data_IF_344874250958
#
_entry.id   IF_344874250958
#
_cell.length_a   1.000
_cell.length_b   1.000
_cell.length_c   1.000
_cell.angle_alpha   90.00
_cell.angle_beta   90.00
_cell.angle_gamma   90.00
#
_symmetry.space_group_name_H-M   'P 1'
#
loop_
_entity.id
_entity.type
_entity.pdbx_description
1 polymer ?
#
# COMPACT_ATOMS: atom_id res chain seq x y z
N UNK A 1 2.89 -12.22 -23.95
CA UNK A 1 4.06 -11.34 -24.19
C UNK A 1 2.89 -10.10 -24.56
N UNK A 2 2.55 -9.20 -22.97
CA UNK A 2 2.02 -7.83 -23.46
C UNK A 2 2.91 -6.79 -22.60
N UNK A 3 3.80 -6.17 -23.63
CA UNK A 3 4.72 -5.05 -23.11
C UNK A 3 3.87 -4.25 -22.56
N UNK A 4 3.83 -3.51 -21.16
CA UNK A 4 3.47 -2.92 -20.45
C UNK A 4 3.71 -1.27 -20.81
N UNK A 5 3.83 -0.85 -21.75
CA UNK A 5 3.44 0.49 -22.12
C UNK A 5 1.92 1.01 -22.78
N UNK A 6 0.67 0.52 -21.97
CA UNK A 6 -0.24 0.81 -22.08
C UNK A 6 -0.71 2.49 -21.62
N UNK A 7 -0.54 3.44 -22.34
CA UNK A 7 -0.60 4.79 -22.25
C UNK A 7 -1.99 4.88 -21.49
N UNK A 8 -2.16 4.87 -19.62
CA UNK A 8 -2.89 5.18 -19.19
C UNK A 8 -3.57 6.69 -19.08
N UNK A 9 -4.60 6.85 -19.28
CA UNK A 9 -4.80 7.96 -19.53
C UNK A 9 -4.43 8.38 -17.83
N UNK A 10 -4.06 9.70 -17.27
CA UNK A 10 -3.24 10.04 -15.42
C UNK A 10 -4.20 11.10 -15.48
N UNK A 11 -4.91 11.60 -16.66
CA UNK A 11 -5.32 13.13 -15.70
C UNK A 11 -6.79 12.70 -15.33
N UNK A 12 -7.12 13.06 -14.05
CA UNK A 12 -8.09 12.79 -13.03
C UNK A 12 -8.35 14.36 -12.73
N UNK A 13 -10.03 14.45 -12.48
CA UNK A 13 -10.31 15.59 -11.99
C UNK A 13 -11.33 14.97 -11.14
N UNK A 14 -12.32 16.07 -10.50
CA UNK A 14 -13.28 15.99 -9.37
C UNK A 14 -14.47 15.45 -10.04
N UNK A 15 -14.58 15.69 -11.46
CA UNK A 15 -15.75 15.08 -11.85
C UNK A 15 -15.64 13.91 -12.77
N UNK A 16 -14.37 13.42 -12.71
CA UNK A 16 -13.56 12.22 -13.90
C UNK A 16 -13.27 11.51 -13.44
N UNK A 17 -12.98 9.92 -13.22
CA UNK A 17 -11.67 9.21 -12.86
C UNK A 17 -10.54 8.91 -14.30
N UNK A 18 -9.39 8.64 -13.92
CA UNK A 18 -8.55 8.80 -14.93
C UNK A 18 -8.56 7.40 -15.14
N UNK A 19 -8.04 6.63 -16.07
CA UNK A 19 -7.69 5.75 -16.22
C UNK A 19 -6.95 4.32 -15.57
N UNK A 20 -5.84 4.95 -14.49
CA UNK A 20 -5.44 4.51 -13.40
C UNK A 20 -6.42 4.12 -12.39
N UNK A 21 -7.31 5.29 -12.44
CA UNK A 21 -8.47 4.88 -11.12
C UNK A 21 -9.33 4.03 -11.38
N UNK A 22 -9.85 3.87 -12.80
CA UNK A 22 -10.72 2.97 -13.39
C UNK A 22 -10.21 2.12 -13.23
N UNK A 23 -8.75 1.53 -13.18
CA UNK A 23 -8.13 0.10 -13.55
C UNK A 23 -8.38 -0.06 -11.77
N UNK A 24 -7.97 0.66 -10.87
CA UNK A 24 -7.97 0.41 -9.19
C UNK A 24 -9.78 0.38 -9.08
N UNK A 25 -10.77 0.73 -9.65
CA UNK A 25 -12.46 0.38 -9.31
C UNK A 25 -12.27 -0.94 -10.23
N UNK A 26 -11.90 -1.55 -10.87
CA UNK A 26 -12.08 -2.88 -11.48
C UNK A 26 -12.10 -3.83 -10.42
N UNK A 27 -10.75 -3.54 -9.79
CA UNK A 27 -10.46 -4.61 -8.71
C UNK A 27 -11.15 -4.54 -7.52
N UNK A 28 -12.12 -3.20 -7.14
CA UNK A 28 -13.09 -3.11 -5.98
C UNK A 28 -13.48 -4.58 -5.65
N UNK A 29 -14.63 -5.20 -6.14
CA UNK A 29 -15.10 -6.25 -5.75
C UNK A 29 -13.88 -7.28 -5.27
N UNK A 30 -13.08 -7.76 -6.12
CA UNK A 30 -12.45 -8.67 -5.36
C UNK A 30 -11.26 -8.27 -4.44
N UNK A 31 -10.99 -7.03 -4.30
CA UNK A 31 -10.68 -6.29 -2.96
C UNK A 31 -11.43 -6.43 -1.74
N UNK A 32 -12.91 -5.71 -1.97
CA UNK A 32 -13.85 -6.37 -0.93
C UNK A 32 -14.07 -7.74 -0.62
N UNK A 33 -13.81 -8.60 -1.37
CA UNK A 33 -14.21 -10.02 -1.32
C UNK A 33 -13.09 -10.51 -0.55
N UNK A 34 -11.51 -9.65 -0.42
CA UNK A 34 -10.68 -9.98 0.49
C UNK A 34 -10.71 -9.17 1.98
N UNK A 35 -11.63 -8.58 1.79
CA UNK A 35 -11.92 -7.85 3.26
C UNK A 35 -11.47 -6.48 3.15
N UNK A 36 -10.89 -5.96 1.88
CA UNK A 36 -10.91 -4.31 2.14
C UNK A 36 -11.49 -3.64 1.28
N UNK A 37 -12.24 -2.24 1.60
CA UNK A 37 -13.07 -1.44 1.23
C UNK A 37 -12.19 -0.48 0.63
N UNK A 38 -11.87 -0.18 -0.88
CA UNK A 38 -11.29 1.55 -0.93
C UNK A 38 -12.75 2.32 -0.87
N UNK A 39 -11.93 4.32 -0.86
CA UNK A 39 -12.55 4.81 -0.67
C UNK A 39 -13.61 5.04 -1.97
N UNK A 40 -14.70 5.65 -1.34
CA UNK A 40 -16.09 5.78 -2.44
C UNK A 40 -15.73 6.29 -3.81
N UNK A 41 -14.92 6.94 -3.72
CA UNK A 41 -14.13 7.41 -5.66
C UNK A 41 -13.78 6.42 -6.12
N UNK A 42 -13.68 4.67 -5.33
CA UNK A 42 -12.88 4.12 -6.36
C UNK A 42 -14.49 2.64 -6.45
N UNK A 43 -15.13 3.21 -6.14
CA UNK A 43 -16.50 2.13 -5.47
C UNK A 43 -17.26 2.01 -6.88
N UNK A 44 -17.52 1.01 -7.64
CA UNK A 44 -18.51 0.92 -9.32
C UNK A 44 -19.40 2.06 -9.92
N UNK A 45 -19.94 2.33 -8.43
CA UNK A 45 -21.47 3.16 -8.67
C UNK A 45 -21.39 4.42 -8.06
N UNK A 46 -19.91 4.95 -7.98
CA UNK A 46 -19.74 6.24 -7.23
C UNK A 46 -20.43 7.60 -8.18
N UNK A 47 -21.16 8.18 -7.41
CA UNK A 47 -21.93 8.73 -7.58
C UNK A 47 -20.90 10.35 -6.75
N UNK A 48 -20.23 11.35 -6.90
CA UNK A 48 -19.62 12.63 -6.36
C UNK A 48 -20.42 13.15 -5.40
N UNK A 49 -20.39 12.97 -4.11
CA UNK A 49 -20.88 13.50 -2.48
C UNK A 49 -21.80 14.58 -2.59
N UNK A 50 -20.63 15.69 -3.48
CA UNK A 50 -21.32 16.82 -3.90
C UNK A 50 -22.36 16.95 -4.84
N UNK A 51 -22.97 16.04 -5.45
CA UNK A 51 -23.72 15.77 -6.38
C UNK A 51 -25.19 14.98 -5.80
N UNK A 52 -24.69 14.45 -4.70
CA UNK A 52 -25.62 14.04 -3.30
C UNK A 52 -26.35 15.45 -2.88
N UNK A 53 -25.40 16.09 -1.71
CA UNK A 53 -25.61 16.98 -1.51
C UNK A 53 -25.20 18.76 -1.97
N UNK A 54 -26.04 19.33 -2.36
CA UNK A 54 -25.92 20.45 -3.53
C UNK A 54 -25.31 21.56 -1.98
N UNK A 55 -24.99 21.25 -0.63
CA UNK A 55 -24.28 22.16 -0.04
C UNK A 55 -22.88 22.10 -0.07
N UNK A 56 -22.06 21.00 -0.54
CA UNK A 56 -21.05 20.52 -0.22
C UNK A 56 -20.30 21.01 -1.70
N UNK A 57 -19.20 21.62 -1.50
CA UNK A 57 -18.08 21.78 -2.81
C UNK A 57 -17.11 20.14 -3.14
N UNK A 58 -16.57 20.35 -4.17
CA UNK A 58 -16.19 19.34 -4.41
C UNK A 58 -14.57 19.05 -3.42
N UNK A 59 -14.04 20.39 -3.37
CA UNK A 59 -12.69 20.35 -2.57
C UNK A 59 -13.02 20.27 -0.99
N UNK A 60 -14.05 20.17 -0.37
CA UNK A 60 -14.61 19.42 0.35
C UNK A 60 -14.94 18.20 0.97
N UNK A 61 -14.71 17.74 -0.11
CA UNK A 61 -15.39 15.93 -0.13
C UNK A 61 -13.93 15.35 -0.27
N UNK A 62 -13.51 13.90 0.46
CA UNK A 62 -12.10 13.30 -0.46
C UNK A 62 -12.87 12.92 -1.13
N UNK A 63 -13.53 12.33 -1.58
CA UNK A 63 -13.94 11.64 -2.72
C UNK A 63 -13.70 12.54 -3.98
N UNK A 64 -13.44 13.54 -4.03
CA UNK A 64 -12.79 14.67 -5.30
C UNK A 64 -11.53 14.53 -5.15
N UNK A 65 -10.59 13.61 -4.23
CA UNK A 65 -9.19 13.43 -4.25
C UNK A 65 -8.87 12.12 -5.16
N UNK A 66 -7.86 12.60 -6.01
CA UNK A 66 -7.32 11.27 -6.99
C UNK A 66 -6.07 10.50 -5.59
N UNK A 67 -5.45 9.86 -6.67
CA UNK A 67 -4.30 8.89 -5.41
C UNK A 67 -2.89 9.19 -6.99
N UNK A 68 -2.27 9.97 -6.46
CA UNK A 68 -1.29 9.95 -7.52
C UNK A 68 -0.19 8.96 -7.74
N UNK A 69 -0.06 7.76 -6.68
CA UNK A 69 0.78 7.05 -6.94
C UNK A 69 -0.02 5.96 -8.03
N UNK A 70 0.41 5.27 -9.40
CA UNK A 70 -0.45 4.12 -9.87
C UNK A 70 -0.60 3.41 -9.60
N UNK A 71 0.33 2.58 -8.25
CA UNK A 71 0.12 1.15 -7.89
C UNK A 71 -0.37 1.50 -6.24
N UNK A 72 -0.27 2.91 -5.80
CA UNK A 72 -0.57 2.40 -4.14
C UNK A 72 -2.21 3.37 -4.05
N UNK A 73 -2.96 2.56 -3.25
CA UNK A 73 -3.82 2.97 -2.93
C UNK A 73 -4.74 3.00 -1.44
N UNK A 74 -5.11 4.00 -0.72
CA UNK A 74 -5.37 3.77 0.97
C UNK A 74 -7.05 3.16 0.40
N UNK A 75 -7.28 2.58 1.88
CA UNK A 75 -8.28 1.52 2.00
C UNK A 75 -8.42 1.16 3.47
N UNK A 76 -9.89 0.64 3.51
CA UNK A 76 -10.54 0.18 5.47
C UNK A 76 -10.58 -1.29 5.04
N UNK A 77 -9.56 -1.73 5.78
CA UNK A 77 -9.64 -2.94 6.55
C UNK A 77 -11.23 -3.69 6.86
N UNK A 78 -12.31 -3.70 6.43
CA UNK A 78 -13.45 -4.30 6.72
C UNK A 78 -13.89 -4.87 8.42
N UNK A 79 -12.94 -6.02 8.29
CA UNK A 79 -13.40 -6.62 9.76
C UNK A 79 -13.06 -5.87 11.49
N UNK A 80 -12.03 -5.07 11.09
CA UNK A 80 -11.15 -4.07 12.11
C UNK A 80 -11.43 -2.22 12.10
N UNK A 81 -11.84 -2.23 10.95
CA UNK A 81 -12.13 -0.69 10.75
C UNK A 81 -10.84 0.01 10.44
N UNK A 82 -9.59 -0.68 10.16
CA UNK A 82 -8.43 0.25 10.59
C UNK A 82 -7.93 0.28 8.84
N UNK A 83 -7.27 1.67 8.53
CA UNK A 83 -7.00 1.97 7.50
C UNK A 83 -5.67 1.70 6.89
N UNK A 84 -5.27 1.21 6.23
CA UNK A 84 -4.47 0.62 5.07
C UNK A 84 -3.64 1.28 3.66
N UNK A 85 -2.71 1.22 3.17
CA UNK A 85 -2.83 1.27 2.07
C UNK A 85 -2.03 -0.24 1.30
N UNK A 86 -3.28 -0.66 -0.28
CA UNK A 86 -2.94 -1.54 -0.50
C UNK A 86 -2.04 -1.01 -1.65
N UNK A 87 -0.87 -1.93 -1.65
CA UNK A 87 0.01 -1.65 -3.09
C UNK A 87 0.20 -2.77 -4.24
N UNK A 88 0.11 -2.39 -5.66
CA UNK A 88 0.13 -3.59 -6.15
C UNK A 88 1.79 -3.58 -6.96
N UNK A 89 2.29 -4.88 -6.04
CA UNK A 89 2.92 -5.31 -6.99
C UNK A 89 2.81 -6.39 -8.29
N UNK A 90 3.72 -5.93 -9.27
CA UNK A 90 3.37 -6.57 -11.19
C UNK A 90 4.98 -6.59 -10.90
N UNK A 91 5.64 -7.63 -10.98
CA UNK A 91 6.96 -8.17 -11.69
C UNK A 91 6.98 -7.97 -12.99
N UNK A 92 7.78 -6.58 -13.44
CA UNK A 92 8.42 -6.67 -14.85
C UNK A 92 9.98 -6.81 -14.63
N UNK A 93 10.29 -6.56 -16.18
CA UNK A 93 11.79 -6.70 -16.10
C UNK A 93 12.80 -6.88 -15.86
N UNK A 94 13.12 -5.84 -14.47
CA UNK A 94 13.86 -5.51 -13.34
C UNK A 94 13.05 -5.03 -12.05
N UNK A 95 11.88 -5.06 -11.83
CA UNK A 95 11.15 -4.52 -11.03
C UNK A 95 10.03 -4.89 -10.18
N UNK A 96 10.11 -5.76 -8.62
CA UNK A 96 8.90 -6.18 -8.05
C UNK A 96 9.56 -7.63 -8.05
N UNK A 97 10.29 -8.56 -8.62
CA UNK A 97 10.45 -9.76 -8.93
C UNK A 97 10.90 -10.53 -7.23
N UNK A 98 11.59 -9.63 -6.68
CA UNK A 98 11.71 -10.19 -4.78
C UNK A 98 11.19 -9.40 -3.94
N UNK A 99 10.18 -8.39 -4.46
CA UNK A 99 9.88 -7.12 -3.37
C UNK A 99 9.16 -7.75 -2.51
N UNK A 100 7.84 -8.78 -2.60
CA UNK A 100 6.95 -9.39 -1.83
C UNK A 100 7.96 -10.47 -1.19
N UNK A 101 8.84 -11.23 -1.63
CA UNK A 101 9.26 -12.28 -1.20
C UNK A 101 10.53 -11.14 0.11
N UNK A 102 10.71 -10.68 -0.13
CA UNK A 102 11.94 -9.51 0.97
C UNK A 102 10.95 -8.83 2.02
N UNK A 103 10.12 -8.26 1.82
CA UNK A 103 8.90 -7.88 2.65
C UNK A 103 8.06 -9.08 3.44
N UNK A 104 7.59 -10.05 2.93
CA UNK A 104 7.37 -11.07 3.38
C UNK A 104 8.35 -11.64 4.84
N UNK A 105 10.06 -11.75 4.14
CA UNK A 105 10.65 -12.16 4.96
C UNK A 105 10.57 -11.38 6.45
N UNK A 106 10.82 -10.52 6.27
CA UNK A 106 10.72 -9.60 7.19
C UNK A 106 9.74 -9.05 7.89
N UNK A 107 8.28 -9.43 7.53
CA UNK A 107 7.32 -9.31 8.16
C UNK A 107 6.66 -11.00 8.62
N UNK A 108 7.56 -12.14 8.88
CA UNK A 108 7.44 -13.13 9.29
C UNK A 108 7.44 -13.54 10.88
N UNK A 109 6.80 -13.89 11.51
CA UNK A 109 6.71 -13.83 13.25
C UNK A 109 7.57 -13.14 14.15
N UNK A 110 9.09 -14.27 13.31
CA UNK A 110 9.91 -13.81 14.17
C UNK A 110 11.38 -12.61 13.99
N UNK A 111 11.14 -12.26 12.83
CA UNK A 111 11.42 -10.77 12.17
C UNK A 111 10.30 -9.78 12.87
N UNK A 112 9.40 -9.94 12.52
CA UNK A 112 8.34 -8.69 12.85
C UNK A 112 8.09 -8.42 14.32
N UNK A 113 8.29 -9.24 15.27
CA UNK A 113 8.26 -8.56 16.44
C UNK A 113 9.84 -8.32 17.23
N UNK A 114 11.12 -8.25 15.79
CA UNK A 114 12.25 -8.35 16.26
C UNK A 114 12.58 -6.46 16.81
N UNK A 115 13.16 -6.14 18.09
CA UNK A 115 13.21 -4.68 17.83
C UNK A 115 14.30 -3.91 17.21
N UNK A 116 15.07 -4.80 16.26
CA UNK A 116 15.35 -3.94 15.41
C UNK A 116 15.12 -4.00 14.09
N UNK A 117 13.96 -4.46 13.62
CA UNK A 117 13.57 -4.35 12.45
C UNK A 117 12.55 -3.49 12.33
N UNK A 118 13.07 -2.10 11.56
CA UNK A 118 11.73 -0.80 11.13
C UNK A 118 11.55 -1.47 9.79
N UNK A 119 11.45 -2.30 9.04
CA UNK A 119 10.60 -2.73 8.03
C UNK A 119 9.27 -2.10 7.84
N UNK A 120 8.18 -1.80 7.37
CA UNK A 120 7.23 -1.78 7.29
C UNK A 120 6.43 -2.88 7.21
N UNK A 121 5.78 -3.38 7.76
CA UNK A 121 4.57 -4.68 8.04
C UNK A 121 3.83 -5.33 6.73
N UNK A 122 4.50 -6.48 6.65
CA UNK A 122 3.38 -6.64 5.78
C UNK A 122 2.28 -7.12 6.32
N UNK A 123 0.93 -7.20 6.14
CA UNK A 123 -0.54 -7.13 7.17
C UNK A 123 -1.10 -8.33 6.12
N UNK A 124 -1.30 -8.38 4.57
CA UNK A 124 -1.62 -9.54 3.90
C UNK A 124 -1.15 -9.46 2.40
N UNK A 125 -1.18 -10.06 1.51
CA UNK A 125 -1.23 -10.31 0.54
C UNK A 125 -1.83 -11.25 -0.13
N UNK A 126 -2.01 -11.08 -1.32
CA UNK A 126 -2.97 -12.02 -2.11
C UNK A 126 -2.47 -11.59 -3.59
N UNK A 127 -2.97 -12.51 -4.36
CA UNK A 127 -2.63 -12.28 -5.90
C UNK A 127 -3.93 -11.30 -6.59
N UNK A 128 -2.86 -10.70 -7.35
CA UNK A 128 -3.94 -9.26 -8.82
C UNK A 128 -4.61 -10.44 -10.02
N UNK A 129 -5.86 -10.76 -9.74
CA UNK A 129 -6.43 -11.37 -10.72
C UNK A 129 -6.37 -10.90 -12.77
N UNK A 130 -5.90 -12.00 -12.99
CA UNK A 130 -5.41 -11.72 -14.68
C UNK A 130 -3.78 -11.47 -14.58
N UNK A 131 -3.00 -10.96 -13.71
CA UNK A 131 -1.69 -10.57 -13.85
C UNK A 131 -0.37 -11.94 -12.77
N UNK A 132 -0.23 -11.91 -13.89
CA UNK A 132 0.89 -13.46 -13.75
C UNK A 132 1.99 -12.76 -12.74
N UNK A 133 2.34 -13.45 -11.79
CA UNK A 133 3.02 -13.36 -10.43
C UNK A 133 2.62 -11.76 -9.74
N UNK A 134 1.55 -11.21 -10.15
CA UNK A 134 1.17 -10.21 -9.45
C UNK A 134 0.71 -9.94 -8.24
N UNK A 135 0.97 -9.37 -7.00
CA UNK A 135 0.50 -9.48 -5.56
C UNK A 135 -0.35 -7.95 -5.16
N UNK A 136 -1.51 -7.38 -4.65
CA UNK A 136 -1.52 -6.74 -3.87
C UNK A 136 -0.92 -7.06 -2.47
N UNK A 137 -0.54 -5.91 -1.70
CA UNK A 137 -0.08 -5.96 -0.67
C UNK A 137 -0.59 -4.80 0.39
N UNK A 138 -1.05 -5.65 1.64
CA UNK A 138 -1.94 -4.68 2.48
C UNK A 138 -0.95 -4.60 3.31
N UNK A 139 -0.41 -2.61 3.76
CA UNK A 139 0.17 -2.55 4.64
C UNK A 139 -0.27 -1.40 5.83
N UNK A 140 0.38 -1.06 6.88
CA UNK A 140 0.28 0.42 7.55
C UNK A 140 -0.20 1.65 6.83
N UNK A 141 -1.14 2.59 7.15
CA UNK A 141 -1.68 4.06 6.54
C UNK A 141 -0.25 4.33 6.99
N UNK A 142 1.19 4.66 6.74
CA UNK A 142 2.00 6.13 7.53
C UNK A 142 1.82 7.37 6.75
N UNK A 143 2.34 8.03 8.09
CA UNK A 143 2.35 9.69 7.56
C UNK A 143 3.90 9.58 6.61
N UNK A 144 3.93 10.89 6.52
CA UNK A 144 5.49 11.13 5.52
C UNK A 144 6.73 11.39 7.49
N UNK A 145 7.87 10.70 6.43
CA UNK A 145 8.74 10.79 8.04
C UNK A 145 8.92 12.15 8.52
N UNK A 146 8.77 13.04 7.47
CA UNK A 146 9.61 14.39 7.71
C UNK A 146 8.05 15.33 7.99
N UNK A 147 7.23 14.73 9.21
CA UNK A 147 5.55 15.63 9.46
C UNK A 147 5.01 14.54 10.39
N UNK A 148 5.59 15.11 11.26
CA UNK A 148 5.55 16.29 11.85
C UNK A 148 7.47 16.57 12.00
N UNK A 149 7.50 17.48 11.83
CA UNK A 149 9.01 18.44 11.52
C UNK A 149 10.25 17.75 13.05
N UNK A 150 11.27 17.44 12.68
CA UNK A 150 12.48 17.00 14.24
C UNK A 150 12.45 18.32 14.76
N UNK A 151 12.71 18.46 15.98
CA UNK A 151 12.51 19.71 16.46
C UNK A 151 13.56 20.16 17.30
N UNK A 152 14.53 18.67 17.66
CA UNK A 152 15.68 19.10 18.42
C UNK A 152 16.86 18.10 17.74
N UNK A 153 18.10 18.12 18.20
CA UNK A 153 19.28 17.58 18.07
C UNK A 153 18.88 15.60 18.47
N UNK A 154 18.05 15.51 19.77
CA UNK A 154 17.94 14.05 20.50
C UNK A 154 17.26 13.30 19.56
N UNK A 155 16.20 14.35 18.88
CA UNK A 155 14.77 13.64 17.29
C UNK A 155 15.43 13.01 16.45
N UNK A 156 16.73 14.05 15.63
CA UNK A 156 17.53 13.46 15.01
C UNK A 156 18.18 12.31 14.79
N UNK A 157 18.93 12.27 16.33
CA UNK A 157 19.87 11.21 16.42
C UNK A 157 19.24 10.24 16.67
N UNK A 158 17.49 10.10 17.26
CA UNK A 158 17.02 8.81 17.25
C UNK A 158 16.39 8.56 15.93
N UNK A 159 16.04 9.17 15.00
CA UNK A 159 15.56 9.25 13.64
C UNK A 159 16.83 8.30 13.06
N UNK A 160 17.87 8.83 13.06
CA UNK A 160 19.04 8.20 12.22
C UNK A 160 19.44 6.76 13.23
N UNK A 161 19.21 7.05 14.24
CA UNK A 161 19.46 5.26 14.95
C UNK A 161 18.35 4.17 14.53
N UNK A 162 17.56 4.61 14.18
CA UNK A 162 16.20 3.77 13.85
C UNK A 162 16.62 3.54 12.06
N UNK A 163 17.15 4.58 11.25
CA UNK A 163 17.29 4.33 9.83
C UNK A 163 18.40 3.44 9.50
N UNK A 164 19.98 4.06 10.09
CA UNK A 164 20.64 2.88 10.26
C UNK A 164 20.70 1.78 10.94
N UNK A 165 19.47 1.42 11.53
CA UNK A 165 19.80 0.05 12.29
C UNK A 165 19.93 -1.13 11.11
N UNK A 166 21.07 -2.10 11.34
CA UNK A 166 21.08 -2.91 10.63
C UNK A 166 20.85 -4.17 11.49
N UNK A 167 19.61 -5.10 11.66
CA UNK A 167 19.42 -5.96 12.24
C UNK A 167 20.47 -6.62 11.73
N UNK A 168 20.93 -7.17 13.13
CA UNK A 168 22.37 -8.10 12.75
C UNK A 168 21.59 -9.51 12.79
N UNK A 169 20.62 -9.74 11.80
CA UNK A 169 19.40 -11.26 11.64
C UNK A 169 20.72 -12.58 11.48
N UNK A 170 21.83 -12.83 12.17
CA UNK A 170 22.22 -13.49 12.52
C UNK A 170 22.09 -14.56 13.32
N UNK A 171 21.18 -14.45 14.59
CA UNK A 171 21.10 -15.28 15.46
C UNK A 171 19.54 -16.17 15.02
N UNK A 172 19.54 -17.11 13.71
CA UNK A 172 18.67 -18.24 13.99
C UNK A 172 19.70 -19.21 14.31
N UNK A 173 19.06 -20.12 14.90
CA UNK A 173 19.73 -21.18 15.89
C UNK A 173 20.37 -22.12 14.53
N UNK A 174 21.37 -22.81 14.30
CA UNK A 174 21.94 -23.62 13.07
C UNK A 174 21.19 -24.76 14.13
N UNK A 175 20.35 -25.28 13.34
CA UNK A 175 19.99 -26.59 13.51
C UNK A 175 20.85 -27.63 13.50
N UNK A 176 21.17 -28.12 14.63
CA UNK A 176 22.07 -28.86 15.01
C UNK A 176 21.92 -30.72 14.11
N UNK A 177 23.05 -30.82 13.32
CA UNK A 177 22.91 -32.45 12.61
C UNK A 177 22.40 -32.99 13.74
N UNK A 178 21.03 -33.99 13.60
CA UNK A 178 21.12 -35.18 14.78
C UNK A 178 22.31 -36.23 14.18
N UNK A 179 23.11 -36.63 14.94
CA UNK A 179 24.14 -37.87 14.67
C UNK A 179 23.00 -38.66 14.99
#
# INVERSE_FOLDING_TARGET
MATLHEEFDILSSDERRSGVEERWTSFQPYLLSKGYQLRPRYRPDWVPSWHINNSLHASDCEDSIDCMPLRVLDATQVVSGRQVVIKMIVPGHEQGENELAVLSHFSSPDLRSHPDNHVVPCLDSFPIPGIESGAFVAMPLLGKYYEPPLKSIAEVHDFLQQLFKVGVLTNLPAGRPKQ
#
